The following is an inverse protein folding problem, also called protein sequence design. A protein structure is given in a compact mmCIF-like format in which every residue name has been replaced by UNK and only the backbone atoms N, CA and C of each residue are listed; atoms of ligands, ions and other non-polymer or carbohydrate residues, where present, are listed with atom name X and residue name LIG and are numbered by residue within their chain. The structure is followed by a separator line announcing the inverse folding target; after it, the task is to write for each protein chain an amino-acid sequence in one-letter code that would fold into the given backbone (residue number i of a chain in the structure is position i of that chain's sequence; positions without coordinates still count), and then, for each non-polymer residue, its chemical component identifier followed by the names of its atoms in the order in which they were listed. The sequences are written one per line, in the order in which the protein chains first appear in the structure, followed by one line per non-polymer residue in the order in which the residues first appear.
data_IF_532396340025
#
_entry.id   IF_532396340025
#
_cell.length_a   1.000
_cell.length_b   1.000
_cell.length_c   1.000
_cell.angle_alpha   90.00
_cell.angle_beta   90.00
_cell.angle_gamma   90.00
#
_symmetry.space_group_name_H-M   'P 1'
#
loop_
_entity.id
_entity.type
_entity.pdbx_description
1 polymer ?
#
# COMPACT_ATOMS: atom_id res chain seq x y z
N UNK A 1 -7.68 20.08 -8.10
CA UNK A 1 -7.11 19.66 -9.44
C UNK A 1 -8.32 19.08 -9.94
N UNK A 2 -8.46 19.11 -11.55
CA UNK A 2 -9.62 18.60 -12.55
C UNK A 2 -9.11 17.00 -12.37
N UNK A 3 -10.62 16.41 -11.73
CA UNK A 3 -10.93 15.23 -12.03
C UNK A 3 -10.74 15.03 -13.21
N UNK A 4 -10.00 13.52 -13.64
CA UNK A 4 -9.72 12.93 -14.81
C UNK A 4 -11.55 12.62 -15.95
N UNK A 5 -12.52 12.52 -15.01
CA UNK A 5 -13.75 12.67 -15.83
C UNK A 5 -14.30 13.76 -16.31
N UNK A 6 -13.78 14.72 -16.22
CA UNK A 6 -13.83 16.07 -16.75
C UNK A 6 -13.24 16.03 -18.07
N UNK A 7 -11.98 15.73 -18.39
CA UNK A 7 -11.35 15.33 -19.27
C UNK A 7 -12.10 14.19 -20.62
N UNK A 8 -12.54 13.04 -20.11
CA UNK A 8 -13.02 12.56 -21.12
C UNK A 8 -14.47 12.86 -21.76
N UNK A 9 -15.38 13.54 -20.73
CA UNK A 9 -16.66 14.48 -20.66
C UNK A 9 -16.40 15.57 -21.64
N UNK A 10 -15.21 16.66 -21.84
CA UNK A 10 -14.68 17.72 -22.53
C UNK A 10 -14.58 17.25 -23.86
N UNK A 11 -13.45 16.03 -24.03
CA UNK A 11 -13.56 15.26 -25.09
C UNK A 11 -14.63 14.87 -25.80
N UNK A 12 -15.86 14.03 -25.43
CA UNK A 12 -17.32 13.78 -25.83
C UNK A 12 -17.75 15.34 -26.35
N UNK A 13 -17.77 16.13 -26.17
CA UNK A 13 -18.53 17.48 -26.36
C UNK A 13 -17.98 18.14 -27.23
N UNK A 14 -16.26 17.73 -27.53
CA UNK A 14 -15.89 18.56 -28.17
C UNK A 14 -15.85 17.67 -30.07
N UNK A 15 -16.20 16.41 -29.63
CA UNK A 15 -16.47 16.06 -30.68
C UNK A 15 -17.77 15.57 -31.46
N UNK A 16 -18.60 15.70 -30.63
CA UNK A 16 -20.25 16.16 -31.03
C UNK A 16 -20.26 17.77 -31.86
N UNK A 17 -19.64 18.41 -31.20
CA UNK A 17 -19.21 19.85 -31.72
C UNK A 17 -18.72 20.06 -33.36
N UNK A 18 -17.91 19.13 -33.14
CA UNK A 18 -16.86 19.21 -34.35
C UNK A 18 -18.21 18.94 -35.71
N UNK A 19 -18.58 17.03 -35.05
CA UNK A 19 -19.74 16.69 -36.16
C UNK A 19 -20.93 17.62 -36.26
N UNK A 20 -21.38 18.43 -35.51
CA UNK A 20 -22.59 19.66 -35.69
C UNK A 20 -22.90 20.61 -36.69
N UNK A 21 -20.74 20.92 -36.28
CA UNK A 21 -20.53 22.26 -37.62
C UNK A 21 -20.08 21.25 -38.85
N UNK A 22 -19.80 20.03 -39.01
CA UNK A 22 -19.99 19.57 -40.46
C UNK A 22 -21.21 19.25 -41.08
N UNK A 23 -22.66 19.40 -40.52
CA UNK A 23 -23.97 19.12 -40.66
C UNK A 23 -23.97 20.69 -41.35
N UNK A 24 -23.41 21.79 -41.11
CA UNK A 24 -24.40 22.90 -41.17
C UNK A 24 -23.67 23.42 -42.65
N UNK A 25 -22.46 22.83 -43.24
CA UNK A 25 -21.22 23.38 -44.53
C UNK A 25 -22.46 22.84 -45.98
N UNK A 26 -22.18 21.51 -46.10
CA UNK A 26 -22.50 20.90 -47.12
C UNK A 26 -23.92 20.31 -46.83
N UNK A 27 -24.68 20.66 -47.98
CA UNK A 27 -26.21 20.50 -48.10
C UNK A 27 -26.39 18.84 -49.13
N UNK A 28 -25.58 17.91 -47.84
CA UNK A 28 -25.44 16.47 -48.69
C UNK A 28 -26.59 15.72 -47.47
N UNK A 29 -26.65 13.93 -48.06
CA UNK A 29 -28.02 13.50 -47.91
C UNK A 29 -27.64 13.05 -46.19
N UNK A 30 -28.05 13.08 -45.45
CA UNK A 30 -28.09 13.05 -44.21
C UNK A 30 -28.06 11.62 -43.73
N UNK A 31 -28.82 10.90 -44.27
CA UNK A 31 -28.40 9.17 -44.08
C UNK A 31 -26.78 8.52 -44.75
N UNK A 32 -26.27 9.37 -45.45
CA UNK A 32 -25.40 8.67 -45.88
C UNK A 32 -23.64 9.42 -44.99
N UNK A 33 -24.48 10.56 -44.26
CA UNK A 33 -23.33 10.85 -43.37
C UNK A 33 -23.44 10.05 -41.92
N UNK A 34 -24.82 10.18 -41.41
CA UNK A 34 -24.58 8.64 -40.26
C UNK A 34 -24.34 7.30 -40.56
N UNK A 35 -24.78 6.66 -41.98
CA UNK A 35 -23.55 5.48 -41.90
C UNK A 35 -22.42 5.68 -41.75
N UNK A 36 -21.75 6.70 -42.07
CA UNK A 36 -20.17 7.07 -42.16
C UNK A 36 -19.59 7.20 -41.16
N UNK A 37 -20.75 8.28 -40.39
CA UNK A 37 -20.26 9.06 -38.74
C UNK A 37 -20.21 7.34 -37.46
N UNK A 38 -21.52 6.59 -38.00
CA UNK A 38 -21.38 5.83 -37.26
C UNK A 38 -20.30 4.22 -37.69
N UNK A 39 -20.16 4.28 -38.37
CA UNK A 39 -18.74 3.82 -39.04
C UNK A 39 -17.72 3.89 -39.08
N UNK A 40 -16.97 5.56 -38.62
CA UNK A 40 -15.98 5.63 -38.04
C UNK A 40 -15.87 6.06 -36.31
N UNK A 41 -17.07 5.78 -35.99
CA UNK A 41 -17.24 6.00 -34.43
C UNK A 41 -17.01 4.21 -34.22
N UNK A 42 -17.44 3.04 -35.06
CA UNK A 42 -17.33 1.91 -34.84
C UNK A 42 -15.34 1.72 -35.22
N UNK A 43 -15.27 2.45 -36.25
CA UNK A 43 -13.21 2.04 -36.73
C UNK A 43 -13.15 2.80 -35.75
N UNK A 44 -12.68 3.86 -35.18
CA UNK A 44 -12.34 4.59 -33.56
C UNK A 44 -12.41 4.35 -32.36
N UNK A 45 -14.03 3.34 -32.08
CA UNK A 45 -13.73 2.66 -31.10
C UNK A 45 -13.36 1.21 -31.07
N UNK A 46 -13.79 0.41 -32.25
CA UNK A 46 -12.84 -0.90 -32.75
C UNK A 46 -11.75 -1.09 -32.56
N UNK A 47 -10.61 -0.56 -31.52
CA UNK A 47 -9.47 -1.12 -31.57
C UNK A 47 -10.17 -2.53 -30.64
N UNK A 48 -10.07 -3.47 -31.55
CA UNK A 48 -9.95 -5.02 -30.67
C UNK A 48 -9.01 -4.46 -29.64
N UNK A 49 -9.72 -4.68 -28.65
CA UNK A 49 -8.75 -5.32 -26.95
C UNK A 49 -7.89 -6.20 -27.31
N UNK A 50 -6.61 -6.20 -27.69
CA UNK A 50 -5.82 -7.33 -27.85
C UNK A 50 -6.02 -8.00 -26.48
N UNK A 51 -6.35 -9.36 -26.76
CA UNK A 51 -6.73 -10.11 -25.72
C UNK A 51 -5.09 -10.36 -25.25
N UNK A 52 -4.50 -10.48 -24.22
CA UNK A 52 -2.95 -11.12 -23.59
C UNK A 52 -3.56 -12.13 -22.88
N UNK A 53 -2.87 -13.25 -22.63
CA UNK A 53 -2.82 -14.03 -21.96
C UNK A 53 -2.16 -14.01 -20.70
N UNK A 54 -1.32 -12.79 -20.06
CA UNK A 54 -1.18 -12.49 -19.10
C UNK A 54 -0.80 -10.84 -19.07
N UNK A 55 -0.47 -10.43 -17.34
CA UNK A 55 0.10 -8.84 -17.64
C UNK A 55 1.58 -8.57 -18.31
N UNK A 56 2.69 -9.92 -18.34
CA UNK A 56 3.72 -9.23 -18.63
C UNK A 56 3.66 -9.63 -20.28
N UNK A 57 3.27 -10.28 -21.05
CA UNK A 57 2.76 -10.38 -22.37
C UNK A 57 2.40 -9.02 -22.37
N UNK A 58 1.08 -8.60 -21.86
CA UNK A 58 1.31 -7.06 -22.36
C UNK A 58 1.76 -6.02 -22.19
N UNK A 59 2.81 -6.19 -21.37
CA UNK A 59 3.51 -4.81 -21.26
C UNK A 59 5.04 -5.12 -22.33
N UNK A 60 5.25 -6.46 -22.57
CA UNK A 60 6.43 -6.61 -23.25
C UNK A 60 6.10 -5.91 -25.41
N UNK A 61 4.49 -5.94 -25.01
CA UNK A 61 3.97 -5.26 -26.83
C UNK A 61 3.19 -3.70 -25.89
N UNK A 62 3.45 -3.29 -25.18
CA UNK A 62 2.77 -2.01 -24.82
C UNK A 62 3.27 -1.82 -24.04
N UNK A 63 3.32 0.09 -24.31
CA UNK A 63 4.21 1.49 -23.04
C UNK A 63 2.68 1.46 -21.85
N UNK A 64 3.62 1.01 -20.88
CA UNK A 64 2.37 1.58 -19.37
C UNK A 64 3.42 2.26 -18.56
N UNK A 65 2.42 3.00 -17.95
CA UNK A 65 3.08 3.53 -16.32
C UNK A 65 3.23 2.95 -15.21
N UNK A 66 3.65 3.25 -14.33
CA UNK A 66 4.19 2.46 -13.19
C UNK A 66 2.58 2.24 -12.60
N UNK A 67 2.13 3.12 -12.45
CA UNK A 67 1.02 2.89 -11.86
C UNK A 67 -0.64 2.06 -12.14
N UNK A 68 -0.28 2.49 -13.84
CA UNK A 68 -0.93 1.26 -14.71
C UNK A 68 -0.48 -0.12 -14.67
N UNK A 69 0.36 -0.41 -14.43
CA UNK A 69 1.19 -1.80 -14.29
C UNK A 69 1.19 -2.10 -12.85
N UNK A 70 0.88 -1.11 -11.59
CA UNK A 70 0.49 -1.70 -10.33
C UNK A 70 -0.62 -2.25 -10.56
N UNK A 71 -1.82 -1.37 -10.90
CA UNK A 71 -3.13 -1.69 -10.76
C UNK A 71 -3.15 -3.10 -11.39
N UNK A 72 -3.22 -3.01 -12.75
CA UNK A 72 -3.05 -4.59 -13.67
C UNK A 72 -2.74 -5.52 -12.80
N UNK A 73 -1.35 -5.51 -12.13
CA UNK A 73 -0.78 -6.69 -12.09
C UNK A 73 -1.32 -7.08 -10.42
N UNK A 74 -2.27 -6.04 -9.57
CA UNK A 74 -3.08 -6.17 -8.42
C UNK A 74 -4.17 -6.96 -8.46
N UNK A 75 -4.80 -6.29 -9.63
CA UNK A 75 -6.21 -6.60 -10.37
C UNK A 75 -6.08 -7.76 -10.70
N UNK A 76 -4.96 -8.59 -11.83
CA UNK A 76 -4.93 -10.12 -12.29
C UNK A 76 -4.80 -10.95 -11.17
N UNK A 77 -3.56 -10.42 -10.79
CA UNK A 77 -3.15 -11.64 -9.29
C UNK A 77 -4.44 -11.75 -8.03
N UNK A 78 -5.21 -10.98 -7.75
CA UNK A 78 -6.13 -10.77 -6.97
C UNK A 78 -7.41 -11.92 -7.47
N UNK A 79 -7.56 -11.51 -9.34
CA UNK A 79 -8.52 -12.37 -9.36
C UNK A 79 -8.31 -13.63 -10.01
N UNK A 80 -7.29 -14.02 -10.33
CA UNK A 80 -6.75 -15.70 -10.65
C UNK A 80 -6.84 -16.23 -8.81
N UNK A 81 -6.46 -15.42 -7.62
CA UNK A 81 -6.32 -15.93 -6.76
C UNK A 81 -8.04 -16.09 -6.03
N UNK A 82 -8.56 -15.75 -6.37
CA UNK A 82 -10.00 -15.66 -5.59
C UNK A 82 -10.55 -16.61 -6.60
N UNK A 83 -10.55 -16.81 -8.19
CA UNK A 83 -10.91 -17.96 -8.82
C UNK A 83 -10.28 -19.47 -8.86
N UNK A 84 -9.19 -19.31 -7.92
CA UNK A 84 -8.76 -20.69 -7.60
C UNK A 84 -7.49 -21.27 -8.94
N UNK A 85 -7.13 -19.98 -9.96
CA UNK A 85 -6.49 -20.11 -11.28
C UNK A 85 -5.40 -20.24 -10.85
N UNK A 86 -4.22 -21.30 -10.28
CA UNK A 86 -2.73 -21.17 -9.67
C UNK A 86 -2.01 -21.12 -11.39
N UNK A 87 -2.57 -21.36 -12.28
CA UNK A 87 -1.76 -21.42 -13.72
C UNK A 87 -1.61 -19.75 -13.74
N UNK A 88 -2.90 -19.30 -13.79
CA UNK A 88 -3.40 -17.94 -14.28
C UNK A 88 -2.50 -17.20 -13.42
N UNK A 89 -2.21 -17.24 -12.17
CA UNK A 89 -1.75 -16.10 -10.91
C UNK A 89 -0.31 -16.60 -11.43
N UNK A 90 0.46 -17.61 -11.70
CA UNK A 90 1.59 -17.33 -11.78
C UNK A 90 2.31 -17.39 -13.25
N UNK A 91 1.30 -17.28 -14.12
CA UNK A 91 2.00 -16.34 -15.67
C UNK A 91 2.27 -15.04 -15.41
N UNK A 92 1.70 -14.43 -14.01
CA UNK A 92 1.86 -12.64 -14.07
C UNK A 92 3.61 -12.91 -13.51
N UNK A 93 3.87 -13.55 -13.03
CA UNK A 93 5.45 -13.58 -12.21
C UNK A 93 6.72 -13.34 -13.30
N UNK A 94 7.89 -12.90 -12.89
CA UNK A 94 9.09 -12.96 -14.21
C UNK A 94 9.06 -14.53 -14.18
N UNK A 95 9.81 -14.62 -15.57
CA UNK A 95 10.72 -16.23 -16.06
C UNK A 95 11.40 -16.24 -15.01
N UNK A 96 12.67 -15.54 -14.29
CA UNK A 96 13.50 -15.72 -13.47
C UNK A 96 12.83 -16.09 -12.47
N UNK A 97 11.83 -15.85 -11.74
CA UNK A 97 11.07 -16.28 -10.43
C UNK A 97 10.64 -17.80 -10.74
N UNK A 98 9.79 -18.04 -12.07
CA UNK A 98 8.90 -19.07 -12.07
C UNK A 98 10.32 -20.24 -12.60
N UNK A 99 11.19 -20.07 -12.89
CA UNK A 99 12.33 -20.83 -13.11
C UNK A 99 13.01 -21.22 -11.48
N UNK A 100 12.71 -20.35 -10.31
CA UNK A 100 13.71 -20.94 -9.33
C UNK A 100 13.31 -21.82 -8.55
N UNK A 101 13.96 -22.57 -8.02
CA UNK A 101 13.77 -24.06 -6.99
C UNK A 101 13.08 -23.40 -6.15
N UNK A 102 11.40 -24.36 -6.32
CA UNK A 102 10.16 -23.83 -5.04
C UNK A 102 9.35 -22.96 -5.58
N UNK A 103 9.21 -22.74 -6.68
CA UNK A 103 8.45 -21.35 -7.10
C UNK A 103 6.78 -22.03 -6.92
N UNK A 104 6.65 -23.08 -7.28
CA UNK A 104 5.29 -24.34 -6.91
C UNK A 104 5.40 -24.28 -5.73
N UNK A 105 6.12 -24.58 -5.03
CA UNK A 105 5.97 -24.79 -3.73
C UNK A 105 5.19 -23.17 -2.76
N UNK A 106 5.82 -22.04 -3.35
CA UNK A 106 5.20 -21.05 -2.97
C UNK A 106 4.10 -20.30 -3.33
N UNK A 107 3.56 -21.08 -4.45
CA UNK A 107 2.07 -21.17 -5.03
C UNK A 107 1.22 -21.77 -4.16
N UNK A 108 1.53 -23.15 -4.04
CA UNK A 108 0.70 -23.82 -3.58
C UNK A 108 0.60 -23.16 -1.66
N UNK A 109 1.12 -22.83 -1.33
CA UNK A 109 1.59 -22.57 -0.05
C UNK A 109 0.60 -21.34 0.27
N UNK A 110 1.17 -20.39 -0.69
CA UNK A 110 0.25 -18.83 -1.10
C UNK A 110 -1.68 -19.13 -0.94
N UNK A 111 -2.03 -19.75 -1.64
CA UNK A 111 -3.38 -20.22 -2.25
C UNK A 111 -4.01 -21.09 -1.03
N UNK A 112 -3.05 -22.27 -0.37
CA UNK A 112 -3.56 -22.50 1.03
C UNK A 112 -3.94 -21.74 1.80
N UNK A 113 -3.11 -20.14 2.41
CA UNK A 113 -3.16 -19.18 2.77
C UNK A 113 -4.38 -18.24 2.25
N UNK A 114 -4.88 -18.29 1.58
CA UNK A 114 -5.50 -17.26 1.14
C UNK A 114 -7.34 -16.93 1.01
N UNK A 115 -7.45 -16.09 1.77
CA UNK A 115 -8.77 -15.75 2.36
C UNK A 115 -9.65 -15.62 1.54
N UNK A 116 -9.92 -15.33 0.46
CA UNK A 116 -10.68 -15.19 -0.88
C UNK A 116 -11.59 -14.05 -0.72
N UNK A 117 -12.29 -13.53 -1.88
CA UNK A 117 -13.06 -12.16 -1.93
C UNK A 117 -12.35 -10.95 -2.20
N UNK A 118 -10.80 -11.11 -2.40
CA UNK A 118 -10.23 -9.63 -2.58
C UNK A 118 -10.05 -9.15 -3.54
N UNK A 119 -10.63 -9.52 -4.54
CA UNK A 119 -10.52 -9.12 -6.54
C UNK A 119 -11.54 -7.82 -6.17
N UNK A 120 -13.27 -8.28 -5.45
CA UNK A 120 -13.88 -7.20 -5.83
C UNK A 120 -14.05 -6.40 -3.81
N UNK A 121 -13.11 -6.61 -3.07
CA UNK A 121 -12.72 -5.79 -2.19
C UNK A 121 -12.40 -4.18 -2.38
N UNK A 122 -13.41 -3.55 -1.66
CA UNK A 122 -12.81 -1.53 -1.85
C UNK A 122 -11.00 -1.81 -1.20
N UNK A 123 -10.20 -1.12 -1.93
CA UNK A 123 -9.10 -1.47 -2.27
C UNK A 123 -8.48 0.31 -1.51
N UNK A 124 -7.94 0.95 -1.01
CA UNK A 124 -7.12 1.60 -0.69
C UNK A 124 -5.57 2.00 -1.11
N UNK A 125 -5.33 2.23 -2.80
CA UNK A 125 -4.30 2.06 -3.41
C UNK A 125 -3.37 3.25 -2.76
N UNK A 126 -2.26 2.50 -1.90
CA UNK A 126 -1.34 3.57 -1.88
C UNK A 126 -0.46 4.33 -2.79
N UNK A 127 0.74 4.86 -2.60
CA UNK A 127 1.26 5.09 -3.76
C UNK A 127 2.28 4.43 -4.53
N UNK A 128 2.07 4.62 -5.90
CA UNK A 128 3.34 3.87 -6.47
C UNK A 128 4.56 4.37 -6.75
N UNK A 129 5.88 3.87 -6.20
CA UNK A 129 7.05 4.31 -6.41
C UNK A 129 8.01 3.35 -7.07
N UNK A 130 8.07 4.52 -8.42
CA UNK A 130 8.65 4.14 -9.81
C UNK A 130 9.96 4.33 -9.78
N UNK A 131 10.95 3.59 -10.56
CA UNK A 131 12.12 3.77 -11.20
C UNK A 131 12.68 3.26 -12.37
N UNK A 132 13.81 3.84 -13.18
CA UNK A 132 14.31 2.99 -14.06
C UNK A 132 15.59 3.28 -14.47
N UNK A 133 16.39 2.48 -14.94
CA UNK A 133 17.68 2.40 -14.87
C UNK A 133 17.99 2.47 -16.72
N UNK A 134 18.80 2.95 -17.07
CA UNK A 134 19.13 3.03 -18.50
C UNK A 134 20.46 2.68 -18.94
N UNK A 135 21.00 1.63 -19.30
CA UNK A 135 22.83 1.53 -19.84
C UNK A 135 23.15 0.96 -20.71
N UNK A 136 23.82 1.04 -21.37
CA UNK A 136 24.07 0.58 -22.79
C UNK A 136 23.52 0.05 -23.82
N UNK A 137 22.59 1.20 -23.74
CA UNK A 137 21.31 0.72 -24.75
C UNK A 137 19.96 -0.04 -24.48
N UNK A 138 20.03 -0.66 -22.74
CA UNK A 138 18.88 -1.29 -22.32
C UNK A 138 18.45 -0.46 -21.10
N UNK A 139 17.16 -0.61 -21.06
CA UNK A 139 16.54 -0.20 -20.15
C UNK A 139 16.26 -1.05 -19.19
N UNK A 140 15.09 -0.95 -17.84
CA UNK A 140 15.12 -1.30 -17.09
C UNK A 140 14.34 -0.51 -16.36
N UNK A 141 12.41 -0.81 -16.57
CA UNK A 141 11.65 -0.07 -15.74
C UNK A 141 10.96 -1.13 -14.71
N UNK A 142 10.42 -0.40 -13.54
CA UNK A 142 9.71 -0.86 -12.48
C UNK A 142 9.14 -0.18 -11.22
N UNK A 143 8.57 -0.73 -10.65
CA UNK A 143 8.72 -0.12 -9.34
C UNK A 143 7.55 -1.27 -7.78
N UNK A 144 7.41 -0.63 -7.14
CA UNK A 144 6.88 -0.99 -5.88
C UNK A 144 5.00 -0.46 -5.88
N UNK A 145 4.08 -1.09 -5.07
CA UNK A 145 3.19 -0.41 -4.45
C UNK A 145 2.87 -1.45 -3.41
N UNK A 146 1.99 -0.70 -2.40
CA UNK A 146 1.42 -1.39 -1.30
C UNK A 146 -0.39 -1.14 -1.79
N UNK A 147 -0.86 -1.80 -1.14
CA UNK A 147 -2.82 -1.46 -0.73
C UNK A 147 -2.93 -1.81 0.70
N UNK A 148 -4.11 -1.47 0.78
CA UNK A 148 -4.97 -1.84 1.98
C UNK A 148 -6.09 -2.07 1.61
N UNK A 149 -6.62 -3.17 2.67
CA UNK A 149 -8.33 -3.16 2.26
C UNK A 149 -8.96 -4.04 3.85
N UNK A 150 -10.53 -3.36 3.46
CA UNK A 150 -10.89 -4.39 5.00
C UNK A 150 -11.86 -5.67 3.97
N UNK A 151 -11.30 -6.50 4.61
CA UNK A 151 -12.71 -8.31 4.32
C UNK A 151 -12.75 -8.61 5.51
N UNK A 152 -14.33 -8.55 5.60
CA UNK A 152 -15.06 -9.41 6.41
C UNK A 152 -14.51 -9.03 8.26
N UNK A 153 -13.90 -7.77 7.88
CA UNK A 153 -13.80 -6.23 9.45
C UNK A 153 -12.55 -6.79 9.99
N UNK A 154 -11.56 -7.28 8.99
CA UNK A 154 -10.42 -7.44 9.15
C UNK A 154 -9.71 -6.73 8.11
N UNK A 155 -8.64 -5.81 8.54
CA UNK A 155 -7.37 -5.46 7.52
C UNK A 155 -6.47 -6.14 6.74
N UNK A 156 -5.96 -5.99 5.77
CA UNK A 156 -5.10 -6.84 4.80
C UNK A 156 -4.22 -5.74 4.22
N UNK A 157 -2.78 -5.87 3.48
CA UNK A 157 -1.84 -5.15 3.59
C UNK A 157 -1.79 -6.17 1.75
N UNK A 158 -1.48 -5.47 1.37
CA UNK A 158 -0.83 -5.95 -0.29
C UNK A 158 0.19 -5.66 -0.31
N UNK A 159 1.41 -5.67 -0.74
CA UNK A 159 2.98 -5.57 -1.06
C UNK A 159 3.12 -6.17 -2.70
N UNK A 160 3.67 -5.45 -3.19
CA UNK A 160 4.12 -5.23 -4.55
C UNK A 160 4.98 -5.12 -5.10
N UNK A 161 5.85 -5.70 -6.15
CA UNK A 161 7.03 -5.27 -6.96
C UNK A 161 6.87 -6.13 -8.22
N UNK A 162 7.23 -5.60 -9.41
CA UNK A 162 7.35 -5.35 -10.74
C UNK A 162 8.62 -4.92 -11.57
N UNK A 163 8.29 -5.45 -12.78
CA UNK A 163 9.44 -4.67 -13.64
C UNK A 163 8.30 -4.87 -15.18
N UNK A 164 8.45 -3.48 -15.68
CA UNK A 164 7.09 -3.49 -16.81
C UNK A 164 8.09 -3.25 -17.98
N UNK A 165 9.33 -2.96 -17.90
CA UNK A 165 10.11 -2.87 -19.27
C UNK A 165 11.59 -3.36 -18.51
N UNK A 166 11.70 -4.36 -19.39
CA UNK A 166 13.46 -4.98 -19.44
C UNK A 166 13.82 -5.39 -20.95
N UNK A 167 14.64 -4.32 -21.69
CA UNK A 167 14.95 -4.52 -23.01
C UNK A 167 16.03 -5.56 -22.96
N UNK A 168 17.01 -5.36 -22.23
CA UNK A 168 18.16 -6.69 -21.90
C UNK A 168 17.31 -8.15 -21.74
N UNK A 169 16.33 -8.22 -20.84
CA UNK A 169 16.13 -9.83 -20.61
C UNK A 169 14.42 -9.62 -20.94
N UNK A 170 13.71 -9.44 -21.63
CA UNK A 170 12.22 -9.20 -22.27
C UNK A 170 11.51 -9.76 -21.46
N UNK A 171 12.38 -11.63 -21.21
CA UNK A 171 11.65 -12.53 -20.52
C UNK A 171 11.71 -12.36 -18.82
N UNK A 172 12.16 -11.27 -18.51
CA UNK A 172 12.16 -10.98 -16.91
C UNK A 172 11.30 -9.68 -16.51
N UNK A 173 10.52 -9.24 -17.67
CA UNK A 173 9.19 -8.68 -17.38
C UNK A 173 8.32 -9.69 -16.51
N UNK A 174 7.56 -8.76 -15.79
CA UNK A 174 6.56 -9.06 -15.09
C UNK A 174 6.65 -8.88 -13.11
N UNK A 175 5.57 -9.59 -12.75
CA UNK A 175 6.23 -9.40 -11.16
C UNK A 175 7.08 -10.32 -10.10
N UNK A 176 7.86 -9.01 -9.33
CA UNK A 176 8.98 -9.54 -8.94
C UNK A 176 8.37 -9.82 -7.73
N UNK A 177 8.09 -9.43 -6.48
CA UNK A 177 7.28 -10.42 -5.21
C UNK A 177 5.65 -9.58 -5.63
N UNK A 178 4.99 -10.61 -4.83
CA UNK A 178 3.57 -10.36 -4.24
C UNK A 178 3.46 -10.72 -2.89
N UNK A 179 2.46 -9.99 -1.84
CA UNK A 179 2.74 -10.54 -0.39
C UNK A 179 1.20 -10.11 -0.14
N UNK A 180 0.09 -10.96 0.70
CA UNK A 180 -0.88 -10.51 1.45
C UNK A 180 -0.66 -10.96 2.99
N UNK A 181 -0.43 -9.63 3.56
CA UNK A 181 -0.81 -10.03 4.98
C UNK A 181 -2.41 -9.36 5.67
N UNK A 182 -2.52 -9.71 7.23
CA UNK A 182 -3.50 -9.55 7.86
C UNK A 182 -2.56 -8.67 8.72
N UNK A 183 -3.30 -7.69 9.76
CA UNK A 183 -2.73 -7.32 10.51
C UNK A 183 -2.20 -7.85 11.62
N UNK A 184 -2.41 -8.77 12.06
CA UNK A 184 -1.06 -9.40 12.82
C UNK A 184 0.38 -9.63 11.96
N UNK A 185 -0.29 -9.96 10.97
CA UNK A 185 1.29 -11.12 10.08
C UNK A 185 2.16 -9.73 9.88
N UNK A 186 1.57 -8.44 9.53
CA UNK A 186 1.84 -7.20 9.08
C UNK A 186 2.76 -6.96 10.55
N UNK A 187 1.75 -6.99 11.31
CA UNK A 187 3.08 -6.43 12.87
C UNK A 187 4.16 -7.02 12.83
N UNK A 188 4.06 -8.29 12.83
CA UNK A 188 5.11 -9.36 12.61
C UNK A 188 6.35 -8.65 11.86
N UNK A 189 6.06 -8.38 10.50
CA UNK A 189 6.71 -8.25 9.63
C UNK A 189 7.07 -6.96 10.14
N UNK A 190 6.92 -6.21 10.37
CA UNK A 190 6.94 -4.68 10.37
C UNK A 190 8.66 -4.59 12.36
N UNK A 191 8.07 -5.84 12.98
CA UNK A 191 8.83 -6.07 13.91
C UNK A 191 10.13 -6.39 13.40
N UNK A 192 9.90 -7.26 12.85
CA UNK A 192 11.48 -8.46 12.42
C UNK A 192 11.90 -7.43 11.94
N UNK A 193 11.68 -6.80 10.48
CA UNK A 193 11.77 -5.56 9.72
C UNK A 193 12.97 -4.49 10.25
N UNK A 194 11.86 -4.08 11.45
CA UNK A 194 12.70 -2.82 12.06
C UNK A 194 14.16 -3.35 13.42
N UNK A 195 14.01 -4.62 13.37
CA UNK A 195 15.12 -5.32 14.53
C UNK A 195 16.72 -5.62 13.23
N UNK A 196 16.29 -6.01 12.26
CA UNK A 196 17.69 -7.02 11.66
C UNK A 196 17.75 -6.20 10.77
N UNK A 197 17.18 -4.78 10.09
CA UNK A 197 17.10 -4.43 8.83
C UNK A 197 17.17 -5.32 7.44
N UNK A 198 16.59 -6.35 7.71
CA UNK A 198 16.64 -7.33 6.77
C UNK A 198 15.81 -7.30 5.57
N UNK A 199 16.52 -6.77 4.77
CA UNK A 199 15.71 -6.89 3.21
C UNK A 199 15.37 -7.92 2.87
N UNK A 200 13.83 -7.92 2.49
CA UNK A 200 13.63 -9.23 2.17
C UNK A 200 13.18 -9.75 0.64
N UNK A 201 14.52 -9.16 0.25
CA UNK A 201 15.09 -9.48 -1.37
C UNK A 201 14.83 -10.64 -1.57
N UNK A 202 14.55 -11.73 -0.79
CA UNK A 202 14.76 -13.28 -0.62
C UNK A 202 12.80 -13.51 -0.89
N UNK A 203 12.16 -12.73 -0.74
CA UNK A 203 10.67 -12.93 -0.15
C UNK A 203 9.74 -12.57 -0.87
N UNK A 204 9.46 -13.28 -2.65
CA UNK A 204 9.19 -13.14 -3.41
C UNK A 204 7.65 -13.47 -3.98
N UNK A 205 7.23 -14.21 -2.75
CA UNK A 205 5.38 -14.88 -2.83
C UNK A 205 5.35 -15.22 -0.92
N UNK A 206 3.86 -14.72 -1.08
CA UNK A 206 3.66 -14.54 0.13
C UNK A 206 2.20 -14.46 0.57
N UNK A 207 1.17 -15.79 1.45
CA UNK A 207 0.02 -15.02 1.86
C UNK A 207 0.13 -15.13 3.83
N UNK A 208 0.39 -14.44 4.61
CA UNK A 208 1.00 -15.17 5.92
C UNK A 208 -0.78 -14.33 6.54
N UNK A 209 -1.37 -15.14 7.00
CA UNK A 209 -2.82 -14.75 7.72
C UNK A 209 -2.81 -15.42 9.14
N UNK A 210 -2.59 -14.26 9.95
CA UNK A 210 -2.77 -15.43 11.54
C UNK A 210 -3.71 -14.68 12.60
N UNK A 211 -3.93 -15.77 13.42
CA UNK A 211 -4.99 -15.51 14.25
C UNK A 211 -4.85 -14.42 15.61
N UNK A 212 -5.61 -13.47 15.82
CA UNK A 212 -5.56 -12.65 17.18
C UNK A 212 -5.34 -13.37 18.08
N UNK A 213 -5.23 -14.99 18.20
CA UNK A 213 -4.67 -15.85 19.41
C UNK A 213 -3.66 -16.13 19.05
N UNK A 214 -2.28 -16.04 17.95
CA UNK A 214 -1.22 -16.33 17.83
C UNK A 214 -0.37 -14.88 18.18
N UNK A 215 -1.03 -13.89 17.78
CA UNK A 215 0.02 -12.82 17.73
C UNK A 215 -1.59 -11.69 18.20
N UNK A 216 -1.00 -10.50 19.23
CA UNK A 216 -1.70 -9.82 19.61
C UNK A 216 -1.27 -8.36 18.87
N UNK A 217 -1.48 -7.86 18.02
CA UNK A 217 -1.97 -6.59 17.08
C UNK A 217 -2.72 -5.34 17.06
N UNK A 218 -2.32 -4.33 17.35
CA UNK A 218 -2.89 -2.90 17.24
C UNK A 218 -2.92 -2.17 16.20
N UNK A 219 -3.57 -1.43 15.33
CA UNK A 219 -3.82 -0.74 14.38
C UNK A 219 -3.39 0.93 14.89
N UNK A 220 -2.26 1.55 14.72
CA UNK A 220 -1.87 2.68 15.42
C UNK A 220 -1.86 3.81 14.19
N UNK A 221 -2.00 5.11 13.75
CA UNK A 221 -2.19 5.46 12.67
C UNK A 221 -2.01 5.10 11.46
N UNK A 222 -2.73 4.03 11.15
CA UNK A 222 -2.48 3.33 10.17
C UNK A 222 -1.96 2.47 10.00
N UNK A 223 -0.66 2.12 11.32
CA UNK A 223 0.34 0.78 10.98
C UNK A 223 0.39 0.02 12.18
N UNK A 224 0.65 -1.14 11.78
CA UNK A 224 0.29 -2.62 12.75
C UNK A 224 1.76 -2.35 13.86
N UNK A 225 1.29 -2.95 14.81
CA UNK A 225 2.30 -2.81 15.93
C UNK A 225 2.09 -4.30 16.12
N UNK A 226 2.73 -5.15 16.89
CA UNK A 226 2.87 -6.12 17.74
C UNK A 226 3.11 -5.20 19.25
N UNK A 227 1.56 -5.72 19.88
CA UNK A 227 1.12 -5.03 20.87
C UNK A 227 1.25 -6.11 22.19
N UNK A 228 1.68 -5.33 23.29
CA UNK A 228 1.65 -6.01 24.67
C UNK A 228 1.23 -5.33 25.57
N UNK A 229 -0.27 -6.06 25.86
CA UNK A 229 -0.93 -5.45 27.34
C UNK A 229 -0.43 -5.65 28.43
N UNK A 230 -0.45 -4.25 29.54
CA UNK A 230 0.00 -3.73 30.43
C UNK A 230 -0.70 -3.79 31.51
N UNK A 231 -0.66 -4.39 32.46
CA UNK A 231 -1.07 -3.92 34.09
C UNK A 231 -1.17 -2.48 34.56
N UNK A 232 -0.69 -1.63 33.99
CA UNK A 232 -0.71 -0.42 34.45
C UNK A 232 -1.94 0.57 34.20
N UNK A 233 -2.11 1.26 34.85
CA UNK A 233 -3.65 1.68 34.70
C UNK A 233 -3.57 3.10 33.41
N UNK A 234 -4.18 2.74 32.70
CA UNK A 234 -4.26 3.32 31.51
C UNK A 234 -4.55 4.96 31.73
N UNK A 235 -3.71 6.14 31.40
CA UNK A 235 -3.81 7.40 31.67
C UNK A 235 -4.70 7.72 31.04
N UNK A 236 -5.63 8.87 31.52
CA UNK A 236 -6.52 9.90 30.36
C UNK A 236 -5.12 10.91 29.74
N UNK A 237 -6.10 11.18 28.36
CA UNK A 237 -4.85 12.14 27.57
C UNK A 237 -4.30 13.35 28.20
N UNK A 238 -5.54 14.10 29.33
CA UNK A 238 -5.11 15.08 29.93
C UNK A 238 -3.77 15.00 31.19
N UNK A 239 -3.72 13.48 31.44
CA UNK A 239 -2.96 13.10 32.54
C UNK A 239 -1.45 12.16 31.69
N UNK A 240 -1.75 12.18 31.19
CA UNK A 240 -0.46 12.18 29.80
C UNK A 240 0.67 13.47 29.52
N UNK A 241 -0.73 14.51 29.05
CA UNK A 241 0.22 15.63 28.81
C UNK A 241 0.84 16.45 29.91
N UNK A 242 0.25 16.37 31.31
CA UNK A 242 0.59 16.92 32.57
C UNK A 242 1.90 16.38 32.96
N UNK A 243 1.92 14.83 32.59
CA UNK A 243 3.35 14.15 32.85
C UNK A 243 4.33 14.48 32.05
N UNK A 244 3.99 14.80 31.40
CA UNK A 244 4.62 14.67 29.99
C UNK A 244 5.15 16.26 29.52
N UNK A 245 4.57 17.36 30.26
CA UNK A 245 5.26 18.61 30.53
C UNK A 245 5.63 19.05 31.43
N UNK A 246 5.68 18.12 32.43
CA UNK A 246 6.85 18.03 34.18
C UNK A 246 8.01 17.43 33.79
N UNK A 247 7.94 15.92 32.70
CA UNK A 247 8.60 15.21 32.68
C UNK A 247 9.14 15.44 31.35
N UNK A 248 10.89 15.39 30.53
CA UNK A 248 10.87 15.15 29.16
C UNK A 248 12.02 13.78 29.27
N UNK A 249 12.11 13.22 30.10
CA UNK A 249 13.02 12.12 29.78
C UNK A 249 11.80 10.57 30.29
N UNK A 250 12.09 9.80 29.61
CA UNK A 250 10.93 8.47 29.51
C UNK A 250 12.10 7.38 30.86
N UNK A 251 13.23 7.65 31.39
CA UNK A 251 14.03 7.38 32.05
C UNK A 251 13.76 8.10 33.12
N UNK A 252 13.36 8.86 33.25
CA UNK A 252 12.82 10.03 34.77
C UNK A 252 11.57 8.59 35.73
N UNK A 253 12.51 8.51 36.51
CA UNK A 253 11.51 7.42 37.90
C UNK A 253 9.92 7.58 37.76
N UNK A 254 9.81 8.92 38.02
CA UNK A 254 8.15 9.35 38.23
C UNK A 254 7.47 9.18 37.16
N UNK A 255 8.22 9.42 35.92
CA UNK A 255 7.23 9.01 34.10
C UNK A 255 7.24 7.42 34.49
N UNK A 256 8.05 6.73 34.78
CA UNK A 256 8.42 5.41 34.65
C UNK A 256 7.37 4.19 35.78
N UNK A 257 6.59 5.19 36.84
CA UNK A 257 6.21 4.72 37.81
C UNK A 257 4.58 4.75 37.16
N UNK A 258 4.59 5.96 36.85
CA UNK A 258 2.94 6.57 36.12
C UNK A 258 2.36 5.70 35.00
N UNK A 259 3.34 5.57 34.00
CA UNK A 259 3.33 5.12 32.47
C UNK A 259 3.60 3.79 32.88
N UNK A 260 4.29 2.85 33.12
CA UNK A 260 5.10 1.95 33.03
C UNK A 260 5.62 1.71 31.63
N UNK A 261 5.63 0.11 31.24
CA UNK A 261 6.58 0.14 30.47
C UNK A 261 5.35 0.14 28.94
N UNK A 262 5.85 0.52 27.87
CA UNK A 262 5.03 0.60 26.39
C UNK A 262 4.55 -0.57 26.17
N UNK A 263 3.52 -0.31 25.44
CA UNK A 263 2.75 -1.55 24.66
C UNK A 263 3.31 -1.83 23.23
N UNK A 264 3.71 -1.10 23.19
CA UNK A 264 4.74 -1.50 21.67
C UNK A 264 5.76 -0.61 21.42
N UNK A 265 6.89 -0.81 21.41
CA UNK A 265 8.22 -0.03 20.98
C UNK A 265 8.47 -0.08 19.64
N UNK A 266 9.05 0.73 18.51
CA UNK A 266 9.87 0.67 17.23
C UNK A 266 11.39 1.19 17.30
N UNK A 267 12.19 0.71 16.47
CA UNK A 267 13.23 1.44 16.48
C UNK A 267 13.65 2.52 15.16
N UNK A 268 13.76 3.45 14.99
CA UNK A 268 13.83 3.99 13.56
C UNK A 268 14.90 3.61 12.63
N UNK A 269 14.77 3.25 11.32
CA UNK A 269 15.83 2.34 10.40
C UNK A 269 16.91 3.61 10.00
N UNK A 270 16.03 5.18 10.15
CA UNK A 270 17.25 6.44 9.52
C UNK A 270 17.93 6.86 11.13
N UNK A 271 17.86 5.78 12.36
CA UNK A 271 18.50 6.19 13.81
C UNK A 271 18.67 7.05 14.62
N UNK A 272 17.58 7.92 14.06
CA UNK A 272 17.63 8.84 15.42
C UNK A 272 16.59 8.92 16.05
N UNK A 273 15.70 8.11 16.49
CA UNK A 273 14.99 7.66 17.50
C UNK A 273 14.52 6.17 17.98
N UNK A 274 13.95 7.07 19.16
CA UNK A 274 12.95 5.55 19.43
C UNK A 274 11.62 5.52 19.96
N UNK A 275 10.89 4.84 19.12
CA UNK A 275 9.21 5.63 19.61
C UNK A 275 8.28 4.51 20.44
N UNK A 276 7.69 4.82 20.99
CA UNK A 276 6.66 4.40 22.21
C UNK A 276 5.46 4.49 22.21
N UNK A 277 4.69 3.53 22.43
CA UNK A 277 3.37 3.57 22.26
C UNK A 277 2.62 2.97 23.41
N UNK A 278 1.84 3.80 24.13
CA UNK A 278 0.85 3.69 25.10
C UNK A 278 0.03 3.55 25.30
N UNK A 279 -0.97 2.62 25.62
CA UNK A 279 -2.51 2.83 25.68
C UNK A 279 -2.79 4.05 26.68
N UNK A 280 -3.80 4.74 25.99
CA UNK A 280 -4.36 5.62 26.83
C UNK A 280 -6.04 5.18 27.21
N UNK A 281 -6.54 6.04 28.20
CA UNK A 281 -8.26 5.69 28.77
C UNK A 281 -9.03 6.02 27.31
N UNK A 282 -9.86 5.16 26.89
CA UNK A 282 -10.58 5.27 25.49
C UNK A 282 -11.23 6.81 25.71
N UNK A 283 -12.04 7.69 24.46
CA UNK A 283 -12.25 8.57 24.51
C UNK A 283 -13.80 8.18 23.79
N UNK A 284 -15.09 8.45 24.15
CA UNK A 284 -16.29 7.99 23.24
C UNK A 284 -15.87 6.32 22.60
N UNK A 285 -15.18 5.71 24.08
CA UNK A 285 -15.62 4.36 24.01
C UNK A 285 -14.40 3.72 22.46
N UNK A 286 -14.05 4.98 21.92
CA UNK A 286 -12.41 4.63 21.12
C UNK A 286 -11.42 4.58 21.75
N UNK A 287 -10.21 3.78 21.11
CA UNK A 287 -9.15 3.75 21.18
C UNK A 287 -8.49 4.75 21.32
N UNK A 288 -7.07 5.25 22.01
CA UNK A 288 -6.38 6.63 21.95
C UNK A 288 -5.10 5.42 22.38
N UNK A 289 -3.96 5.99 21.86
CA UNK A 289 -2.79 6.12 22.30
C UNK A 289 -1.89 7.33 22.25
N UNK A 290 -0.96 7.24 23.30
CA UNK A 290 0.33 8.29 23.36
C UNK A 290 1.37 7.61 22.55
N UNK A 291 1.43 8.44 21.02
CA UNK A 291 3.19 7.79 20.60
C UNK A 291 3.97 8.85 21.15
N UNK A 292 4.97 8.42 21.61
CA UNK A 292 6.41 9.61 22.25
C UNK A 292 7.23 8.85 21.50
N UNK A 293 8.32 9.76 20.69
CA UNK A 293 9.54 9.53 20.18
C UNK A 293 10.75 10.15 20.90
N UNK A 294 11.74 9.10 21.16
CA UNK A 294 12.87 9.16 22.43
C UNK A 294 14.25 9.91 21.41
N UNK A 295 15.37 10.11 21.91
CA UNK A 295 16.47 10.01 21.34
C UNK A 295 17.60 9.34 21.71
N UNK A 296 17.58 8.74 22.21
CA UNK A 296 18.14 6.93 23.54
C UNK A 296 16.74 6.04 23.74
N UNK A 297 17.03 4.99 23.52
CA UNK A 297 16.30 3.60 24.50
C UNK A 297 15.96 4.33 25.37
N UNK A 298 14.49 4.71 25.70
CA UNK A 298 14.00 5.34 26.93
C UNK A 298 14.82 6.65 27.74
N UNK A 299 15.20 7.37 26.57
CA UNK A 299 15.97 8.68 26.82
C UNK A 299 14.69 9.96 27.14
N UNK A 300 15.68 11.23 26.40
CA UNK A 300 14.95 12.14 26.52
C UNK A 300 13.89 12.57 25.06
N UNK A 301 12.54 12.69 25.48
CA UNK A 301 11.53 12.88 24.58
C UNK A 301 11.75 13.94 23.65
N UNK A 302 11.94 13.50 22.01
CA UNK A 302 11.81 14.61 21.08
C UNK A 302 10.58 15.61 20.65
N UNK A 303 9.33 14.46 20.86
CA UNK A 303 8.06 14.62 20.66
C UNK A 303 7.41 13.41 21.16
N UNK A 304 5.93 14.41 21.43
CA UNK A 304 5.05 13.05 21.66
C UNK A 304 3.36 13.55 21.40
N UNK A 305 2.79 12.73 20.70
CA UNK A 305 1.80 12.88 19.89
C UNK A 305 0.41 11.57 20.27
N UNK A 306 -1.11 12.68 20.37
CA UNK A 306 -1.82 11.57 20.21
C UNK A 306 -2.40 10.94 19.19
N UNK A 307 -2.36 9.58 19.36
CA UNK A 307 -3.09 8.79 18.47
C UNK A 307 -4.15 8.16 18.26
N UNK A 308 -5.00 7.85 16.91
CA UNK A 308 -6.15 6.85 17.19
C UNK A 308 -5.58 5.52 16.24
N UNK A 309 -6.58 4.45 16.35
CA UNK A 309 -6.18 3.42 14.97
C UNK A 309 -5.66 4.12 13.66
N UNK A 310 -6.28 5.05 13.15
CA UNK A 310 -6.09 5.78 11.76
C UNK A 310 -6.01 7.01 11.79
N UNK A 311 -5.07 7.73 12.57
CA UNK A 311 -4.53 9.12 12.51
C UNK A 311 -3.76 9.37 13.84
N UNK A 312 -2.74 10.21 13.18
CA UNK A 312 -1.77 10.65 14.53
C UNK A 312 -2.08 12.62 14.63
N UNK A 313 -2.12 13.02 15.49
CA UNK A 313 -2.86 14.51 15.85
C UNK A 313 -1.30 15.42 16.24
N UNK A 314 -1.22 16.11 15.16
CA UNK A 314 0.22 16.48 14.65
C UNK A 314 0.04 17.98 15.15
N UNK A 315 -0.96 18.65 15.41
CA UNK A 315 -1.36 20.08 15.52
C UNK A 315 -1.86 19.89 16.90
N UNK A 316 -1.45 18.84 17.53
CA UNK A 316 -1.99 18.82 19.11
C UNK A 316 -0.94 18.39 20.22
N UNK A 317 0.44 18.37 19.88
CA UNK A 317 1.22 17.22 20.42
C UNK A 317 1.27 17.40 21.72
N UNK A 318 0.83 16.64 22.66
CA UNK A 318 1.49 15.72 23.92
C UNK A 318 2.53 16.48 24.75
N UNK A 319 3.00 16.57 23.93
CA UNK A 319 4.53 17.20 24.59
C UNK A 319 4.57 18.62 23.92
N UNK A 320 4.77 19.94 24.32
CA UNK A 320 5.06 21.31 23.69
C UNK A 320 6.77 21.05 22.71
N UNK A 321 6.70 21.31 21.26
CA UNK A 321 8.19 21.40 21.12
C UNK A 321 8.68 22.12 21.56
N UNK A 322 10.01 21.86 22.23
CA UNK A 322 11.10 23.25 22.79
C UNK A 322 11.81 23.85 21.26
N UNK A 323 11.05 24.89 20.95
CA UNK A 323 11.89 25.91 20.33
C UNK A 323 13.28 25.76 20.26
N UNK A 324 14.87 25.18 19.73
CA UNK A 324 15.96 26.08 20.50
C UNK A 324 16.19 26.97 20.55
N UNK A 325 16.39 27.15 22.13
CA UNK A 325 17.33 28.05 22.65
C UNK A 325 18.06 28.81 21.69
N UNK A 326 18.04 30.05 20.78
CA UNK A 326 18.71 30.73 20.25
C UNK A 326 20.33 30.70 21.25
#
# INVERSE_FOLDING_TARGET
MPTDRGKAMKRKTMICALLASCFMITGCDAGKIIDSASGLTKSLFSHEEKEYDSIPERWRNEHVSDYTAAKQAMDALLSSADAGDKEAFAKNFTSGLRGSSGFDKLIDDFFASYPGGMSEAERNDGPVSGGGSYRDGNSRKGGSASSELMLNGKWFYIILSFCCENTAEPENVGVESFMIMNLEAMAVHQDIYSRDCLHYDDIHLMCDIRSSGEVNARLINGNAFLWTDTDTPKLTENEMRELLTEYRDLYAPEVREKIGKANAEQKFFNQTGYDYYYELEPENGEPRYAHICANSPYGSIINAYLCTADDQFYDDPLCPFIKPTE
#
